data_IF_530487775677
#
_entry.id   IF_530487775677
#
_cell.length_a   1.000
_cell.length_b   1.000
_cell.length_c   1.000
_cell.angle_alpha   90.00
_cell.angle_beta   90.00
_cell.angle_gamma   90.00
#
_symmetry.space_group_name_H-M   'P 1'
#
loop_
_entity.id
_entity.type
_entity.pdbx_description
1 polymer ?
#
# COMPACT_ATOMS: atom_id res chain seq x y z
N UNK A 1 6.62 -12.91 0.05
CA UNK A 1 6.37 -11.55 0.04
C UNK A 1 6.12 -10.93 1.33
N UNK A 2 4.77 -11.50 2.18
CA UNK A 2 4.78 -10.98 3.73
C UNK A 2 6.11 -10.43 4.50
N UNK A 3 7.60 -11.47 4.24
CA UNK A 3 8.39 -11.22 5.17
C UNK A 3 9.01 -10.33 4.79
N UNK A 4 9.16 -9.69 3.47
CA UNK A 4 10.28 -8.49 2.94
C UNK A 4 9.89 -7.49 3.78
N UNK A 5 8.28 -7.15 3.77
CA UNK A 5 7.87 -6.26 4.56
C UNK A 5 7.87 -6.03 5.35
N UNK A 6 8.07 -7.00 6.76
CA UNK A 6 8.37 -7.07 8.15
C UNK A 6 9.82 -7.03 8.06
N UNK A 7 10.93 -6.75 7.15
CA UNK A 7 12.40 -6.63 7.47
C UNK A 7 12.52 -4.70 7.42
N UNK A 8 11.86 -4.28 6.04
CA UNK A 8 11.77 -2.98 5.81
C UNK A 8 11.25 -2.23 6.65
N UNK A 9 10.22 -2.58 7.68
CA UNK A 9 9.83 -1.75 8.63
C UNK A 9 10.50 -1.65 10.10
N UNK A 10 11.57 -2.24 10.16
CA UNK A 10 12.91 -2.03 11.44
C UNK A 10 13.58 -1.10 11.12
N UNK A 11 13.82 -0.55 10.33
CA UNK A 11 14.38 0.96 9.88
C UNK A 11 13.68 2.05 10.02
N UNK A 12 13.74 3.10 10.78
CA UNK A 12 12.91 4.60 10.79
C UNK A 12 13.32 5.64 10.84
N UNK A 13 12.71 6.78 9.45
CA UNK A 13 13.20 7.76 9.55
C UNK A 13 12.45 8.94 10.06
N UNK A 14 12.99 10.18 10.30
CA UNK A 14 12.25 10.91 10.78
C UNK A 14 12.22 11.94 9.27
N UNK A 15 10.73 12.42 9.35
CA UNK A 15 10.14 13.53 8.33
C UNK A 15 9.44 14.27 8.90
N UNK A 16 9.68 15.46 8.17
CA UNK A 16 8.94 16.62 8.41
C UNK A 16 8.30 17.30 8.01
N UNK A 17 6.85 16.85 8.18
CA UNK A 17 5.61 17.72 7.90
C UNK A 17 4.81 18.79 7.80
N UNK A 18 4.13 19.55 7.20
CA UNK A 18 3.18 20.62 7.43
C UNK A 18 2.77 20.25 8.66
N UNK A 19 2.19 20.89 9.80
CA UNK A 19 0.99 20.65 10.60
C UNK A 19 -0.06 20.46 10.53
N UNK A 20 -0.59 20.98 9.83
CA UNK A 20 -2.10 20.75 8.83
C UNK A 20 -2.12 19.56 7.89
N UNK A 21 -1.44 19.28 7.77
CA UNK A 21 -1.31 18.01 6.72
C UNK A 21 -1.20 16.83 7.92
N UNK A 22 -0.41 17.42 9.16
CA UNK A 22 -0.17 15.84 10.36
C UNK A 22 -1.74 15.64 10.41
N UNK A 23 -2.58 16.86 11.10
CA UNK A 23 -3.48 16.98 11.50
C UNK A 23 -4.49 16.08 10.69
N UNK A 24 -4.91 16.27 9.51
CA UNK A 24 -5.73 15.74 8.61
C UNK A 24 -5.23 14.11 7.96
N UNK A 25 -4.02 13.74 8.49
CA UNK A 25 -3.69 12.43 8.35
C UNK A 25 -4.14 11.88 9.64
N UNK A 26 -3.92 12.42 11.01
CA UNK A 26 -4.30 12.08 12.17
C UNK A 26 -6.10 11.72 12.21
N UNK A 27 -7.02 12.81 11.24
CA UNK A 27 -8.37 12.76 10.98
C UNK A 27 -8.89 11.79 10.72
N UNK A 28 -8.19 10.95 9.63
CA UNK A 28 -8.45 9.94 8.71
C UNK A 28 -8.15 8.64 9.09
N UNK A 29 -7.38 8.76 10.67
CA UNK A 29 -6.49 7.21 10.77
C UNK A 29 -7.66 7.20 12.27
N UNK A 30 -8.14 8.07 12.71
CA UNK A 30 -9.35 7.89 13.89
C UNK A 30 -10.69 6.76 13.20
N UNK A 31 -10.96 6.40 12.41
CA UNK A 31 -11.96 5.74 11.85
C UNK A 31 -11.57 4.04 11.06
N UNK A 32 -10.39 4.38 11.12
CA UNK A 32 -9.31 2.80 10.20
C UNK A 32 -8.72 2.77 11.57
N UNK A 33 -9.10 0.49 10.73
CA UNK A 33 -7.79 -0.18 11.50
C UNK A 33 -6.14 0.20 11.64
N UNK A 34 -5.73 1.32 11.21
CA UNK A 34 -4.39 1.66 11.39
C UNK A 34 -4.22 2.50 12.98
N UNK A 35 -2.63 1.71 12.84
CA UNK A 35 -2.21 2.09 14.66
C UNK A 35 -1.89 3.17 15.07
N UNK A 36 -1.31 3.80 13.55
CA UNK A 36 -0.50 4.77 13.62
C UNK A 36 -0.17 6.08 12.71
N UNK A 37 -0.06 7.25 12.50
CA UNK A 37 0.19 8.38 11.56
C UNK A 37 1.26 7.28 10.52
N UNK A 38 2.78 6.96 10.82
CA UNK A 38 3.45 6.50 10.13
C UNK A 38 3.07 4.99 9.77
N UNK A 39 2.81 4.08 9.84
CA UNK A 39 2.40 2.91 9.00
C UNK A 39 0.99 3.23 8.14
N UNK A 40 0.20 4.46 8.25
CA UNK A 40 -0.64 4.84 7.19
C UNK A 40 0.22 5.92 5.86
N UNK A 41 1.25 6.85 6.28
CA UNK A 41 1.73 7.55 5.81
C UNK A 41 2.57 6.16 5.03
N UNK A 42 2.92 5.62 5.25
CA UNK A 42 4.36 3.91 4.81
C UNK A 42 3.22 3.42 3.73
N UNK A 43 1.99 2.98 4.47
CA UNK A 43 1.21 2.62 3.56
C UNK A 43 1.03 3.06 2.01
N UNK A 44 0.63 4.57 2.14
CA UNK A 44 0.06 5.70 0.98
C UNK A 44 1.79 6.09 -0.25
N UNK A 45 3.08 5.53 0.27
CA UNK A 45 3.96 6.12 -0.22
C UNK A 45 4.23 4.61 -0.39
N UNK A 46 4.08 3.68 -0.24
CA UNK A 46 4.19 2.06 -0.87
C UNK A 46 3.56 1.97 -1.81
N UNK A 47 2.23 2.64 -1.65
CA UNK A 47 1.23 3.00 -3.00
C UNK A 47 1.40 3.53 -4.45
N UNK A 48 2.02 5.08 -3.55
CA UNK A 48 2.34 5.51 -4.65
C UNK A 48 3.61 5.37 -5.17
N UNK A 49 4.97 4.81 -4.51
CA UNK A 49 5.97 4.76 -5.17
C UNK A 49 6.14 3.50 -5.57
N UNK A 50 5.09 1.93 -5.09
CA UNK A 50 5.37 1.24 -5.72
C UNK A 50 4.02 0.73 -7.13
N UNK A 51 3.80 2.07 -7.30
CA UNK A 51 3.26 2.14 -9.10
C UNK A 51 3.88 2.76 -9.93
N UNK A 52 5.09 3.29 -9.40
CA UNK A 52 6.51 3.71 -10.06
C UNK A 52 7.38 2.27 -10.35
N UNK A 53 7.19 1.34 -9.19
CA UNK A 53 8.20 0.50 -9.33
C UNK A 53 8.24 -0.64 -10.21
N UNK A 54 6.40 -1.42 -10.55
CA UNK A 54 5.67 -2.33 -11.66
C UNK A 54 4.88 -1.75 -12.44
N UNK A 55 5.34 -1.25 -13.75
CA UNK A 55 4.23 -1.45 -14.43
C UNK A 55 3.43 -2.82 -14.72
N UNK A 56 2.44 -3.09 -13.68
CA UNK A 56 1.54 -3.78 -14.28
C UNK A 56 0.99 -3.85 -15.34
N UNK A 57 1.73 -3.30 -16.68
CA UNK A 57 0.54 -3.17 -17.95
C UNK A 57 0.42 -4.52 -18.10
N UNK A 58 1.06 -5.54 -17.87
CA UNK A 58 0.98 -7.14 -18.45
C UNK A 58 0.34 -8.12 -18.06
N UNK A 59 -0.46 -7.48 -16.58
CA UNK A 59 -1.75 -8.53 -16.22
C UNK A 59 -2.60 -8.27 -16.97
N UNK A 60 -2.67 -8.90 -18.53
CA UNK A 60 -3.77 -8.84 -19.31
C UNK A 60 -4.98 -9.57 -18.97
N UNK A 61 -5.93 -9.14 -18.60
CA UNK A 61 -7.56 -8.98 -18.50
C UNK A 61 -7.60 -10.64 -19.16
N UNK A 62 -7.24 -11.03 -19.96
CA UNK A 62 -7.11 -12.46 -20.53
C UNK A 62 -6.44 -13.58 -19.64
N UNK A 63 -5.62 -13.45 -19.25
CA UNK A 63 -4.85 -14.42 -17.98
C UNK A 63 -5.99 -14.43 -16.72
N UNK A 64 -6.45 -13.62 -16.54
CA UNK A 64 -7.26 -13.78 -15.17
C UNK A 64 -8.35 -14.44 -15.34
N UNK A 65 -9.08 -14.06 -16.77
CA UNK A 65 -10.22 -14.63 -17.41
C UNK A 65 -10.14 -16.30 -17.73
N UNK A 66 -8.86 -16.49 -18.18
CA UNK A 66 -8.89 -18.01 -18.45
C UNK A 66 -8.68 -18.93 -17.09
N UNK A 67 -7.40 -18.05 -16.07
CA UNK A 67 -7.55 -18.55 -14.63
C UNK A 67 -8.85 -18.98 -14.11
N UNK A 68 -10.02 -17.63 -14.18
CA UNK A 68 -11.35 -18.34 -13.26
C UNK A 68 -12.62 -19.08 -14.03
N UNK A 69 -12.09 -19.22 -15.56
CA UNK A 69 -12.62 -20.20 -15.89
C UNK A 69 -12.50 -21.51 -16.20
N UNK A 70 -10.87 -21.95 -16.02
CA UNK A 70 -10.12 -23.47 -15.28
C UNK A 70 -10.79 -23.21 -14.05
N UNK A 71 -11.10 -22.89 -13.24
CA UNK A 71 -11.08 -22.52 -11.62
C UNK A 71 -13.18 -22.49 -11.28
N UNK A 72 -14.06 -22.62 -12.73
CA UNK A 72 -15.01 -22.23 -12.42
C UNK A 72 -15.95 -21.46 -12.36
N UNK A 73 -15.45 -20.58 -11.94
CA UNK A 73 -16.03 -18.95 -11.45
C UNK A 73 -16.60 -17.84 -12.48
N UNK A 74 -16.50 -18.28 -14.01
CA UNK A 74 -16.91 -18.01 -14.97
C UNK A 74 -17.58 -18.92 -16.05
#
# INVERSE_FOLDING_TARGET
MISVFKELDREKTIISIPTKLAKKVEEKIRNSDIKSASEYVTFLLRLILSEESEVYSDIDDKKVRERLKRLGYL
#
